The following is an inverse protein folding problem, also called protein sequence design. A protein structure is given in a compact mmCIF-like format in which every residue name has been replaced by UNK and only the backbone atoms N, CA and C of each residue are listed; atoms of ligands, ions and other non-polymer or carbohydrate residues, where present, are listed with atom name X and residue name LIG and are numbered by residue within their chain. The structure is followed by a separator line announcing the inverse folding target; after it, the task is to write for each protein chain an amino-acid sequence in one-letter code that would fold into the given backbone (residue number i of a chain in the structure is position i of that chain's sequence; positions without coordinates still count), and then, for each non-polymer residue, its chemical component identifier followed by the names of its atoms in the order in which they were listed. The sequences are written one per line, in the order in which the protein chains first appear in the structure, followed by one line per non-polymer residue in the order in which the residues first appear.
data_IF_681090844071
#
_entry.id   IF_681090844071
#
_cell.length_a   1.000
_cell.length_b   1.000
_cell.length_c   1.000
_cell.angle_alpha   90.00
_cell.angle_beta   90.00
_cell.angle_gamma   90.00
#
_symmetry.space_group_name_H-M   'P 1'
#
loop_
_entity.id
_entity.type
_entity.pdbx_description
1 polymer ?
#
# COMPACT_ATOMS: atom_id res chain seq x y z
N UNK A 1 -33.62 -12.09 -26.52
CA UNK A 1 -32.38 -11.96 -25.46
C UNK A 1 -32.26 -11.75 -24.16
N UNK A 2 -31.40 -12.56 -23.48
CA UNK A 2 -30.87 -12.85 -22.50
C UNK A 2 -29.94 -12.25 -22.16
N UNK A 3 -29.30 -11.31 -21.52
CA UNK A 3 -28.67 -10.75 -20.93
C UNK A 3 -27.64 -11.42 -19.88
N UNK A 4 -26.67 -12.15 -20.68
CA UNK A 4 -25.05 -12.51 -20.08
C UNK A 4 -23.89 -11.44 -19.04
N UNK A 5 -24.78 -11.35 -18.16
CA UNK A 5 -24.44 -10.48 -17.10
C UNK A 5 -23.60 -11.80 -16.39
N UNK A 6 -22.06 -11.92 -16.97
CA UNK A 6 -20.75 -12.95 -16.73
C UNK A 6 -20.77 -11.89 -15.43
N UNK A 7 -21.11 -12.54 -13.69
CA UNK A 7 -20.70 -11.70 -12.64
C UNK A 7 -19.22 -12.16 -13.07
N UNK A 8 -18.10 -11.07 -13.23
CA UNK A 8 -17.08 -11.13 -13.02
C UNK A 8 -16.62 -11.50 -11.63
N UNK A 9 -15.95 -12.82 -11.34
CA UNK A 9 -15.47 -12.99 -9.80
C UNK A 9 -14.77 -11.90 -8.83
N UNK A 10 -15.01 -10.73 -8.43
CA UNK A 10 -13.81 -10.16 -7.71
C UNK A 10 -13.48 -10.90 -6.89
N UNK A 11 -11.74 -10.84 -7.11
CA UNK A 11 -11.78 -11.35 -5.83
C UNK A 11 -11.24 -10.09 -4.53
N UNK A 12 -12.01 -10.44 -3.36
CA UNK A 12 -12.14 -9.91 -2.61
C UNK A 12 -11.00 -10.00 -1.58
N UNK A 13 -10.32 -8.86 -0.85
CA UNK A 13 -9.42 -8.88 -0.06
C UNK A 13 -9.83 -7.46 1.41
N UNK A 14 -9.91 -7.87 2.75
CA UNK A 14 -9.91 -7.04 3.80
C UNK A 14 -9.03 -7.47 4.55
N UNK A 15 -8.42 -6.53 5.31
CA UNK A 15 -8.04 -6.56 6.57
C UNK A 15 -8.19 -5.51 6.81
N UNK A 16 -7.78 -5.44 8.68
CA UNK A 16 -7.85 -4.63 9.77
C UNK A 16 -7.46 -5.09 10.82
N UNK A 17 -6.17 -3.89 11.48
CA UNK A 17 -5.69 -3.72 12.64
C UNK A 17 -5.73 -2.62 13.49
N UNK A 18 -6.01 -2.88 14.62
CA UNK A 18 -6.12 -1.92 15.75
C UNK A 18 -4.66 -1.11 15.94
N UNK A 19 -4.59 0.36 15.60
CA UNK A 19 -2.81 1.39 15.61
C UNK A 19 -3.26 2.03 17.02
N UNK A 20 -2.05 2.97 17.70
CA UNK A 20 -2.02 3.84 18.50
C UNK A 20 -1.66 4.94 17.92
N UNK A 21 -2.56 5.94 18.27
CA UNK A 21 -1.21 7.54 18.31
C UNK A 21 -0.56 7.86 18.95
N UNK A 22 0.74 7.93 18.74
CA UNK A 22 2.10 7.83 19.77
C UNK A 22 2.03 8.76 20.17
N UNK A 23 2.90 8.40 21.98
CA UNK A 23 2.60 9.03 22.90
C UNK A 23 1.47 8.92 23.56
N UNK A 24 0.23 8.94 22.50
CA UNK A 24 -1.10 8.57 23.89
C UNK A 24 -1.77 6.95 24.32
N UNK A 25 -2.71 7.14 24.77
CA UNK A 25 -3.24 5.79 24.95
C UNK A 25 -4.71 5.67 24.20
N UNK A 26 -4.33 6.46 23.12
CA UNK A 26 -5.82 6.43 22.09
C UNK A 26 -5.39 5.24 20.54
N UNK A 27 -6.08 4.56 20.88
CA UNK A 27 -6.08 3.82 19.25
C UNK A 27 -7.59 3.83 18.23
N UNK A 28 -6.87 3.50 17.15
CA UNK A 28 -7.74 3.62 15.76
C UNK A 28 -7.69 2.81 15.11
N UNK A 29 -8.90 2.28 14.32
CA UNK A 29 -8.74 1.24 13.51
C UNK A 29 -8.36 1.36 12.05
N UNK A 30 -7.22 0.63 11.36
CA UNK A 30 -6.51 0.83 10.03
C UNK A 30 -7.29 -0.64 9.26
N UNK A 31 -7.59 -0.13 8.28
CA UNK A 31 -8.16 -1.48 7.36
C UNK A 31 -7.30 -1.17 5.99
N UNK A 32 -7.01 -1.84 5.15
CA UNK A 32 -6.86 -1.98 4.35
C UNK A 32 -7.79 -3.07 3.21
N UNK A 33 -8.31 -2.56 1.61
CA UNK A 33 -8.73 -3.50 1.25
C UNK A 33 -9.11 -3.59 -0.49
N UNK A 34 -8.82 -4.44 -0.75
CA UNK A 34 -9.22 -4.75 -2.23
C UNK A 34 -11.04 -4.25 -2.68
N UNK A 35 -11.21 -3.34 -3.35
CA UNK A 35 -12.60 -3.28 -3.95
C UNK A 35 -12.55 -4.07 -5.32
N UNK A 36 -13.87 -4.20 -5.27
CA UNK A 36 -14.08 -4.98 -6.71
C UNK A 36 -14.06 -4.25 -7.88
N UNK A 37 -13.72 -2.81 -7.96
CA UNK A 37 -12.99 -1.82 -8.75
C UNK A 37 -11.34 -2.34 -9.43
N UNK A 38 -10.56 -3.10 -8.14
CA UNK A 38 -9.34 -3.57 -8.37
C UNK A 38 -8.78 -2.74 -7.25
N UNK A 39 -9.40 -1.37 -7.10
CA UNK A 39 -8.56 -0.37 -6.31
C UNK A 39 -8.38 -0.92 -4.57
N UNK A 40 -7.16 -0.64 -4.27
CA UNK A 40 -6.65 -1.05 -2.88
C UNK A 40 -7.28 0.50 -2.22
N UNK A 41 -7.80 -0.26 -0.93
CA UNK A 41 -8.37 1.03 -0.06
C UNK A 41 -7.75 0.99 1.22
N UNK A 42 -6.74 2.09 1.53
CA UNK A 42 -6.87 2.17 2.74
C UNK A 42 -7.10 3.34 3.66
N UNK A 43 -7.58 2.56 4.92
CA UNK A 43 -8.15 3.42 6.33
C UNK A 43 -7.69 3.95 7.01
N UNK A 44 -7.40 4.71 7.84
CA UNK A 44 -6.10 5.21 8.81
C UNK A 44 -7.12 6.85 9.66
N UNK A 45 -8.26 5.97 10.47
CA UNK A 45 -8.78 6.64 11.47
C UNK A 45 -10.27 7.37 10.53
N UNK A 46 -10.12 8.49 10.26
CA UNK A 46 -11.24 9.01 9.50
C UNK A 46 -10.17 9.95 7.84
N UNK A 47 -9.06 9.17 7.91
CA UNK A 47 -8.56 9.55 6.43
C UNK A 47 -8.22 8.35 5.51
N UNK A 48 -9.15 8.65 4.53
CA UNK A 48 -9.02 7.19 3.59
C UNK A 48 -8.55 7.67 1.83
N UNK A 49 -7.82 6.70 1.96
CA UNK A 49 -7.31 7.17 0.72
C UNK A 49 -7.48 6.20 -0.36
N UNK A 50 -7.42 5.94 -1.02
CA UNK A 50 -7.46 5.03 -2.48
C UNK A 50 -6.35 4.55 -3.72
N UNK A 51 -5.87 3.55 -3.72
CA UNK A 51 -4.95 3.59 -4.34
C UNK A 51 -4.67 2.43 -5.85
N UNK A 52 -4.25 2.54 -6.99
CA UNK A 52 -4.20 1.44 -7.75
C UNK A 52 -3.42 0.66 -7.17
N UNK A 53 -3.33 -0.90 -8.15
CA UNK A 53 -2.54 -1.80 -7.72
C UNK A 53 -0.95 -1.61 -7.75
N UNK A 54 -0.56 -0.66 -8.63
CA UNK A 54 0.91 -0.23 -9.03
C UNK A 54 1.21 0.76 -7.83
N UNK A 55 0.45 1.59 -7.50
CA UNK A 55 0.26 2.67 -6.61
C UNK A 55 0.71 2.24 -4.82
N UNK A 56 -0.28 1.22 -4.84
CA UNK A 56 -0.34 0.44 -3.14
C UNK A 56 0.87 -0.65 -3.27
N UNK A 57 1.76 -1.22 -4.51
CA UNK A 57 2.69 -2.04 -4.46
C UNK A 57 3.82 -1.06 -4.00
N UNK A 58 3.50 0.21 -4.55
CA UNK A 58 5.10 1.24 -4.51
C UNK A 58 5.39 1.82 -2.78
N UNK A 59 4.09 2.21 -2.61
CA UNK A 59 4.00 2.48 -1.08
C UNK A 59 4.23 1.03 0.09
N UNK A 60 3.79 0.50 -0.59
CA UNK A 60 3.96 -1.12 0.13
C UNK A 60 5.39 -1.09 0.89
N UNK A 61 6.52 -1.17 -0.50
CA UNK A 61 7.80 -1.39 -0.56
C UNK A 61 8.48 -0.28 0.21
N UNK A 62 8.36 0.86 0.02
CA UNK A 62 8.41 2.09 0.42
C UNK A 62 8.17 2.03 2.11
N UNK A 63 7.49 1.23 2.66
CA UNK A 63 7.12 1.27 4.49
C UNK A 63 7.86 0.10 4.37
N UNK A 64 8.46 -0.86 3.73
CA UNK A 64 9.21 -2.02 4.16
C UNK A 64 11.03 -1.48 4.09
N UNK A 65 11.23 -0.53 3.08
CA UNK A 65 12.28 0.64 2.82
C UNK A 65 12.62 0.69 4.03
N UNK A 66 12.13 1.54 5.02
CA UNK A 66 11.67 2.81 5.68
C UNK A 66 11.64 1.72 7.10
N UNK A 67 11.00 0.39 6.97
CA UNK A 67 11.32 -0.75 8.25
C UNK A 67 13.00 -0.77 8.41
N UNK A 68 13.43 -1.31 7.08
CA UNK A 68 14.41 -1.97 6.86
C UNK A 68 16.05 -1.04 8.06
N UNK A 69 15.26 0.31 7.35
CA UNK A 69 16.40 1.21 7.75
C UNK A 69 16.33 1.95 9.23
N UNK A 70 15.03 1.84 9.41
CA UNK A 70 14.84 1.82 10.58
C UNK A 70 15.25 0.42 11.99
N UNK A 71 15.11 -1.05 11.25
CA UNK A 71 16.19 -1.43 12.03
C UNK A 71 17.19 -1.30 11.41
N UNK A 72 18.39 -0.68 10.99
CA UNK A 72 19.84 -0.49 10.52
C UNK A 72 20.45 0.32 11.82
N UNK A 73 19.50 1.28 13.17
CA UNK A 73 20.12 1.82 13.65
C UNK A 73 20.54 1.25 15.10
N UNK A 74 19.82 -0.50 15.54
CA UNK A 74 19.89 -0.97 16.69
C UNK A 74 20.19 -2.33 16.63
N UNK A 75 20.64 -3.18 17.43
CA UNK A 75 20.79 -4.41 17.20
C UNK A 75 20.12 -5.51 16.89
N UNK A 76 19.25 -5.07 15.88
CA UNK A 76 17.84 -6.49 16.04
C UNK A 76 18.31 -7.00 14.32
N UNK A 77 19.54 -7.87 14.15
CA UNK A 77 20.22 -8.58 13.13
C UNK A 77 19.14 -9.28 12.40
N UNK A 78 18.33 -10.25 13.18
CA UNK A 78 17.38 -10.97 12.88
C UNK A 78 16.03 -10.84 12.00
N UNK A 79 15.68 -9.38 13.01
CA UNK A 79 14.40 -8.56 11.85
C UNK A 79 14.76 -7.81 11.14
N UNK A 80 15.60 -7.64 10.59
CA UNK A 80 16.65 -7.13 9.80
C UNK A 80 16.60 -7.52 8.03
N UNK A 81 16.87 -9.01 8.96
CA UNK A 81 17.24 -9.48 7.66
C UNK A 81 15.89 -10.57 7.56
N UNK A 82 14.83 -10.92 8.12
CA UNK A 82 13.15 -11.35 7.59
C UNK A 82 12.81 -10.12 7.13
N UNK A 83 12.79 -9.00 7.70
CA UNK A 83 12.10 -7.61 6.28
C UNK A 83 12.98 -7.59 4.88
N UNK A 84 14.33 -7.53 4.98
CA UNK A 84 15.23 -7.72 4.01
C UNK A 84 14.93 -9.08 3.05
N UNK A 85 14.38 -10.03 3.32
CA UNK A 85 13.88 -11.19 2.80
C UNK A 85 12.65 -10.71 2.40
N UNK A 86 11.46 -10.47 2.66
CA UNK A 86 10.06 -10.35 3.04
C UNK A 86 10.18 -8.75 1.43
N UNK A 87 11.12 -8.19 1.25
CA UNK A 87 11.22 -7.21 0.22
C UNK A 87 11.47 -7.73 -1.00
N UNK A 88 12.61 -8.80 -0.54
CA UNK A 88 13.23 -9.34 -2.16
C UNK A 88 12.43 -10.36 -2.35
N UNK A 89 11.03 -10.88 -1.52
CA UNK A 89 10.06 -11.92 -1.88
C UNK A 89 9.14 -10.87 -2.60
N UNK A 90 8.90 -9.77 -2.23
CA UNK A 90 7.16 -8.74 -2.36
C UNK A 90 8.37 -8.14 -4.41
N UNK A 91 9.51 -8.05 -4.20
CA UNK A 91 9.92 -7.58 -5.48
C UNK A 91 10.19 -8.32 -6.57
N UNK A 92 10.21 -9.61 -6.15
CA UNK A 92 10.91 -11.06 -6.97
C UNK A 92 9.44 -11.32 -7.38
N UNK A 93 8.36 -11.67 -7.21
CA UNK A 93 6.92 -11.83 -6.83
C UNK A 93 6.38 -11.15 -8.03
N UNK A 94 6.68 -10.10 -7.96
CA UNK A 94 6.47 -9.08 -8.90
C UNK A 94 6.91 -8.75 -10.06
N UNK A 95 8.22 -8.23 -9.85
CA UNK A 95 8.89 -8.90 -11.72
C UNK A 95 8.17 -10.28 -12.54
N UNK A 96 7.84 -11.13 -11.82
CA UNK A 96 7.18 -12.08 -12.05
C UNK A 96 5.50 -11.65 -12.92
N UNK A 97 5.26 -10.97 -12.30
CA UNK A 97 3.96 -10.78 -13.04
C UNK A 97 3.73 -9.77 -13.95
N UNK A 98 3.39 -9.82 -15.13
CA UNK A 98 3.67 -9.10 -16.03
C UNK A 98 2.04 -8.04 -16.16
N UNK A 99 0.78 -8.23 -14.95
CA UNK A 99 -0.24 -7.20 -15.23
C UNK A 99 -0.11 -5.97 -14.89
N UNK A 100 1.48 -5.26 -14.10
CA UNK A 100 1.09 -4.09 -13.76
C UNK A 100 1.79 -3.11 -14.76
N UNK A 101 1.38 -3.26 -16.52
CA UNK A 101 1.54 -2.46 -17.29
C UNK A 101 3.32 -1.60 -17.49
N UNK A 102 3.53 -1.47 -18.88
CA UNK A 102 4.91 0.07 -18.54
C UNK A 102 5.09 0.93 -18.17
N UNK A 103 6.28 0.65 -17.29
CA UNK A 103 6.58 1.72 -16.88
C UNK A 103 6.43 3.82 -17.07
N UNK A 104 6.22 3.89 -18.49
CA UNK A 104 6.19 5.11 -19.20
C UNK A 104 5.07 6.08 -18.57
N UNK A 105 4.06 5.96 -17.86
CA UNK A 105 3.88 6.92 -16.52
C UNK A 105 4.04 6.61 -15.40
N UNK A 106 5.27 7.05 -15.14
CA UNK A 106 5.83 6.46 -13.85
C UNK A 106 5.15 7.11 -12.60
N UNK A 107 3.91 6.83 -11.88
CA UNK A 107 3.71 6.76 -10.39
C UNK A 107 5.12 6.24 -9.79
N UNK A 108 6.13 6.96 -9.79
CA UNK A 108 7.29 6.61 -8.60
C UNK A 108 7.50 7.22 -8.09
N UNK A 109 7.23 6.65 -6.55
CA UNK A 109 7.77 7.00 -5.36
C UNK A 109 9.25 6.67 -5.75
N UNK A 110 10.15 8.16 -5.16
CA UNK A 110 11.22 7.72 -5.61
C UNK A 110 12.33 7.80 -3.44
N UNK A 111 13.52 6.92 -3.61
CA UNK A 111 13.98 7.24 -2.60
C UNK A 111 15.11 8.53 -2.83
N UNK A 112 14.28 9.72 -1.67
CA UNK A 112 15.44 11.29 -1.95
C UNK A 112 16.45 11.09 -1.32
N UNK A 113 16.45 10.51 0.09
CA UNK A 113 17.57 9.54 1.00
C UNK A 113 17.80 8.26 1.18
N UNK A 114 18.34 7.91 1.46
CA UNK A 114 18.52 6.21 1.94
C UNK A 114 19.15 6.59 3.36
N UNK A 115 19.53 5.57 4.49
CA UNK A 115 20.15 4.98 5.68
C UNK A 115 19.33 5.62 6.66
N UNK A 116 20.21 6.30 7.33
CA UNK A 116 19.74 6.84 8.38
C UNK A 116 18.52 7.99 8.73
N UNK A 117 18.36 8.93 7.31
CA UNK A 117 18.18 9.90 6.59
C UNK A 117 17.05 9.44 6.02
N UNK A 118 16.06 8.37 6.05
CA UNK A 118 15.51 7.39 4.86
C UNK A 118 14.13 8.42 4.83
N UNK A 119 13.87 8.41 3.25
CA UNK A 119 13.08 9.16 2.79
C UNK A 119 12.58 8.74 1.31
N UNK A 120 11.50 8.14 1.51
CA UNK A 120 11.10 8.20 -0.14
C UNK A 120 9.63 9.65 -0.35
N UNK A 121 9.88 9.88 -1.21
CA UNK A 121 8.70 10.50 -2.03
C UNK A 121 8.40 10.51 -3.68
N UNK A 122 7.94 11.02 -4.04
CA UNK A 122 6.80 11.51 -5.29
C UNK A 122 5.39 12.03 -5.16
N UNK A 123 4.69 11.85 -6.14
CA UNK A 123 3.50 12.35 -6.53
C UNK A 123 2.56 11.38 -7.14
N UNK A 124 2.02 10.74 -6.74
CA UNK A 124 0.72 9.90 -7.51
C UNK A 124 -0.42 9.85 -8.18
N UNK A 125 -0.40 9.65 -8.96
CA UNK A 125 -1.26 9.58 -10.19
C UNK A 125 -2.97 9.50 -9.62
N UNK A 126 -4.09 10.23 -10.35
CA UNK A 126 -5.54 10.18 -9.69
C UNK A 126 -5.45 8.53 -9.79
N UNK A 127 -6.13 7.56 -9.72
CA UNK A 127 -6.41 6.55 -9.50
C UNK A 127 -7.30 6.24 -10.59
N UNK A 128 -7.03 5.49 -11.64
CA UNK A 128 -8.42 5.25 -12.49
C UNK A 128 -9.33 3.56 -12.19
N UNK A 129 -10.62 4.29 -12.04
CA UNK A 129 -11.75 5.01 -12.83
C UNK A 129 -11.72 6.32 -11.55
N UNK A 130 -11.25 7.75 -12.22
CA UNK A 130 -11.46 8.65 -11.34
C UNK A 130 -12.31 9.02 -10.31
N UNK A 131 -11.86 9.67 -9.44
CA UNK A 131 -12.56 10.13 -7.88
C UNK A 131 -12.68 11.47 -7.98
N UNK A 132 -14.44 11.35 -7.94
CA UNK A 132 -14.80 12.83 -8.34
C UNK A 132 -14.83 13.21 -6.89
N UNK A 133 -14.06 13.98 -6.96
CA UNK A 133 -13.79 15.36 -5.53
C UNK A 133 -15.44 16.52 -5.39
N UNK A 134 -15.31 16.93 -4.01
CA UNK A 134 -16.64 17.90 -4.34
C UNK A 134 -15.87 19.07 -4.89
N UNK A 135 -16.99 20.00 -5.18
CA UNK A 135 -16.53 21.21 -5.80
C UNK A 135 -15.47 22.18 -4.55
N UNK A 136 -14.39 22.75 -4.96
CA UNK A 136 -13.69 23.26 -4.36
C UNK A 136 -12.17 22.38 -3.51
N UNK A 137 -12.16 20.95 -3.95
CA UNK A 137 -11.39 20.44 -3.56
C UNK A 137 -10.43 19.84 -4.01
N UNK A 138 -9.19 20.02 -4.40
CA UNK A 138 -8.36 19.72 -4.89
C UNK A 138 -7.23 18.60 -4.75
N UNK A 139 -7.11 17.44 -5.81
CA UNK A 139 -6.80 16.15 -5.25
C UNK A 139 -5.09 16.54 -5.03
N UNK A 140 -4.74 16.42 -3.83
CA UNK A 140 -3.04 16.02 -3.24
C UNK A 140 -2.76 14.97 -3.42
N UNK A 141 -1.78 14.55 -4.51
CA UNK A 141 -0.98 13.29 -4.50
C UNK A 141 0.35 13.45 -3.91
N UNK A 142 0.57 14.27 -3.32
CA UNK A 142 2.11 13.59 -2.79
C UNK A 142 2.22 12.55 -1.74
N UNK A 143 3.11 12.06 -1.20
CA UNK A 143 3.44 11.13 -0.86
C UNK A 143 4.56 10.70 -0.35
N UNK A 144 5.26 10.76 1.01
CA UNK A 144 6.03 10.42 1.76
C UNK A 144 6.31 9.58 2.25
N UNK A 145 7.18 8.91 2.32
CA UNK A 145 7.50 8.19 3.69
C UNK A 145 9.07 8.19 3.93
N UNK A 146 9.11 8.28 5.36
CA UNK A 146 10.33 8.50 6.18
C UNK A 146 10.55 8.37 7.72
N UNK A 147 11.82 8.29 8.27
CA UNK A 147 11.69 8.04 9.56
C UNK A 147 11.41 9.61 10.25
N UNK A 148 11.18 9.52 11.68
CA UNK A 148 11.26 10.59 12.58
C UNK A 148 10.94 10.25 13.89
N UNK A 149 12.16 10.67 14.47
CA UNK A 149 12.71 9.66 15.79
C UNK A 149 12.33 8.27 15.91
N UNK A 150 11.67 7.49 16.64
CA UNK A 150 11.31 6.17 16.85
C UNK A 150 10.15 5.95 15.96
N UNK A 151 9.90 6.62 14.83
CA UNK A 151 8.91 5.97 14.50
C UNK A 151 9.33 6.11 12.75
N UNK A 152 7.72 5.64 11.92
CA UNK A 152 7.75 5.63 10.49
C UNK A 152 6.81 6.53 10.38
N UNK A 153 6.99 7.40 9.69
CA UNK A 153 6.01 8.77 9.20
C UNK A 153 5.55 8.10 7.48
N UNK A 154 4.21 8.73 7.19
CA UNK A 154 3.76 8.30 6.35
C UNK A 154 2.61 9.35 5.88
N UNK A 155 3.33 10.29 4.37
CA UNK A 155 2.54 11.56 4.57
C UNK A 155 1.95 11.38 3.16
N UNK A 156 0.92 12.14 3.23
CA UNK A 156 -0.12 12.13 1.68
C UNK A 156 -0.46 13.65 1.98
N UNK A 157 -0.42 14.28 1.16
CA UNK A 157 -0.32 16.02 1.08
C UNK A 157 0.14 16.32 2.27
N UNK A 158 -1.31 17.07 3.05
CA UNK A 158 -1.11 17.66 4.44
C UNK A 158 -1.07 16.95 5.38
N UNK A 159 -1.61 15.67 5.22
CA UNK A 159 -2.21 14.35 6.71
C UNK A 159 -0.36 13.90 6.48
N UNK A 160 -0.26 13.97 7.90
CA UNK A 160 0.76 12.89 8.24
C UNK A 160 0.34 12.03 9.32
N UNK A 161 0.71 10.82 9.12
CA UNK A 161 0.66 9.66 10.31
C UNK A 161 2.00 9.25 10.77
N UNK A 162 1.94 8.83 11.86
CA UNK A 162 2.77 7.87 12.42
C UNK A 162 2.60 6.65 12.96
N UNK A 163 3.59 5.83 12.96
CA UNK A 163 3.65 4.50 12.68
C UNK A 163 4.40 3.95 13.93
N UNK A 164 4.51 3.26 14.96
CA UNK A 164 5.37 1.77 15.08
C UNK A 164 5.60 0.90 14.30
N UNK A 165 6.51 0.69 14.78
CA UNK A 165 7.97 -0.42 13.64
C UNK A 165 6.63 -1.52 13.30
N UNK A 166 6.11 -2.13 13.70
CA UNK A 166 4.91 -3.34 13.51
C UNK A 166 4.24 -2.89 13.04
N UNK A 167 3.01 -1.70 13.14
CA UNK A 167 2.25 -1.03 12.53
C UNK A 167 2.43 -0.85 11.19
N UNK A 168 3.76 -0.17 11.02
CA UNK A 168 4.28 0.10 9.37
C UNK A 168 4.64 -0.98 8.26
N UNK A 169 4.81 -2.71 9.48
CA UNK A 169 5.02 -3.81 8.66
C UNK A 169 4.08 -4.09 8.65
N UNK A 170 3.22 -4.26 9.47
CA UNK A 170 1.51 -4.83 8.66
C UNK A 170 1.07 -4.07 7.33
N UNK A 171 0.79 -2.85 7.88
CA UNK A 171 0.28 -1.97 6.50
C UNK A 171 1.13 -2.11 5.19
N UNK A 172 2.68 -2.41 4.98
CA UNK A 172 3.12 -2.59 4.06
C UNK A 172 2.62 -4.42 3.42
N UNK A 173 2.86 -5.37 4.33
CA UNK A 173 1.67 -6.67 3.94
C UNK A 173 1.12 -6.61 3.68
N UNK A 174 -0.49 -5.85 3.94
CA UNK A 174 -1.26 -5.64 3.38
C UNK A 174 -1.49 -4.69 2.16
N UNK A 175 -1.08 -4.08 2.17
CA UNK A 175 -0.37 -3.38 0.51
C UNK A 175 -0.32 -4.00 -0.42
N UNK A 176 1.14 -5.02 -0.03
CA UNK A 176 1.46 -6.08 -1.06
C UNK A 176 0.67 -6.56 -1.30
N UNK A 177 0.12 -7.32 -0.61
CA UNK A 177 -0.84 -8.80 -0.35
C UNK A 177 -2.19 -8.10 -1.71
N UNK A 178 -2.69 -7.05 -1.21
CA UNK A 178 -3.94 -6.21 -1.89
C UNK A 178 -3.42 -6.07 -3.28
N UNK A 179 -2.03 -5.72 -3.43
CA UNK A 179 -1.54 -5.35 -4.97
C UNK A 179 -1.73 -6.50 -5.59
N UNK A 180 -0.93 -7.63 -5.02
CA UNK A 180 -0.70 -8.69 -5.87
C UNK A 180 -2.05 -9.51 -6.04
N UNK A 181 -3.06 -9.82 -4.85
CA UNK A 181 -4.01 -9.85 -4.97
C UNK A 181 -4.95 -9.54 -6.27
N UNK A 182 -5.08 -7.92 -6.64
CA UNK A 182 -5.46 -7.26 -7.62
C UNK A 182 -5.02 -7.61 -8.71
N UNK A 183 -3.76 -8.53 -9.16
CA UNK A 183 -3.14 -8.73 -10.63
C UNK A 183 -3.61 -10.04 -10.49
N UNK A 184 -4.27 -10.60 -10.06
CA UNK A 184 -5.10 -11.99 -10.06
C UNK A 184 -6.83 -12.20 -11.33
N UNK A 185 -6.58 -13.01 -11.98
CA UNK A 185 -7.77 -12.83 -12.81
C UNK A 185 -8.53 -13.31 -12.00
N UNK A 186 -9.96 -12.42 -11.77
CA UNK A 186 -11.17 -13.57 -11.11
C UNK A 186 -11.42 -14.30 -12.01
N UNK A 187 -10.96 -15.49 -11.79
CA UNK A 187 -11.17 -16.96 -12.06
C UNK A 187 -12.79 -17.13 -12.30
N UNK A 188 -13.22 -16.93 -13.57
CA UNK A 188 -14.29 -17.04 -13.93
C UNK A 188 -14.59 -18.60 -13.54
N UNK A 189 -15.23 -19.20 -12.78
CA UNK A 189 -15.74 -20.60 -12.64
C UNK A 189 -16.49 -20.97 -13.79
N UNK A 190 -16.03 -21.82 -14.54
CA UNK A 190 -16.99 -22.31 -15.70
C UNK A 190 -17.86 -23.47 -14.63
N UNK A 191 -19.40 -22.85 -14.64
CA UNK A 191 -20.38 -24.07 -13.96
C UNK A 191 -19.90 -25.06 -15.27
N UNK A 192 -19.63 -26.61 -14.69
CA UNK A 192 -20.04 -27.31 -15.36
C UNK A 192 -21.26 -27.93 -15.22
N UNK A 193 -21.84 -27.87 -16.81
CA UNK A 193 -23.61 -28.30 -16.61
C UNK A 193 -23.45 -29.65 -16.45
N UNK A 194 -24.06 -30.22 -15.78
CA UNK A 194 -24.10 -31.42 -15.10
C UNK A 194 -25.82 -31.84 -16.26
#
# INVERSE_FOLDING_TARGET
MSGNKRLKSSLTFKSSETFSFPGTDEYFRTTVKLTASQLVRVRLHDFNVSFTSLQAYAVGLGLIEAVINFCGSDEKKSDKSKSQMNLAFWSNLLQRNEPFGSTEQSDLLQVLKPGREFLIGGTLLDPEPMVEFEDGEEPYYDLQIGLEEQYIYFSFGWVRWTFAHSEAEWLAEQLLTAAFLATKPARAIPRKEF
#
